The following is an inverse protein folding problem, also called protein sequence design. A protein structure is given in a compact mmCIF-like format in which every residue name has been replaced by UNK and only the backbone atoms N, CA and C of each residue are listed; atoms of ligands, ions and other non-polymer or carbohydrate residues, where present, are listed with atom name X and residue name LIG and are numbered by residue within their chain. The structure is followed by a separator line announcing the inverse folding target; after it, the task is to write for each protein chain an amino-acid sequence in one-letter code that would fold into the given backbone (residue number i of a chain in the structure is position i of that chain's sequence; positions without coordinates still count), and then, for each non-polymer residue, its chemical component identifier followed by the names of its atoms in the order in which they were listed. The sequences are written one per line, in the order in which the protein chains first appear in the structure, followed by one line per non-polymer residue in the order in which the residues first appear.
data_IF_418607227905
#
_entry.id   IF_418607227905
#
_cell.length_a   1.000
_cell.length_b   1.000
_cell.length_c   1.000
_cell.angle_alpha   90.00
_cell.angle_beta   90.00
_cell.angle_gamma   90.00
#
_symmetry.space_group_name_H-M   'P 1'
#
loop_
_entity.id
_entity.type
_entity.pdbx_description
1 polymer ?
#
# COMPACT_ATOMS: atom_id res chain seq x y z
N UNK A 1 0.75 -8.90 10.07
CA UNK A 1 -0.68 -8.90 9.54
C UNK A 1 -0.70 -9.16 8.27
N UNK A 2 -1.56 -9.85 7.87
CA UNK A 2 -1.50 -10.34 6.17
C UNK A 2 -2.44 -9.06 5.45
N UNK A 3 -2.09 -9.62 3.96
CA UNK A 3 -2.82 -8.29 2.85
C UNK A 3 -4.31 -8.34 3.42
N UNK A 4 -4.74 -9.53 3.24
CA UNK A 4 -6.29 -9.43 3.37
C UNK A 4 -6.82 -9.11 4.75
N UNK A 5 -6.08 -9.07 6.19
CA UNK A 5 -6.38 -8.28 7.21
C UNK A 5 -6.62 -6.66 6.54
N UNK A 6 -5.79 -6.27 5.93
CA UNK A 6 -5.94 -4.66 5.51
C UNK A 6 -7.17 -4.59 4.62
N UNK A 7 -7.40 -5.54 3.88
CA UNK A 7 -8.44 -4.98 3.39
C UNK A 7 -9.79 -5.19 3.93
N UNK A 8 -9.84 -6.10 4.74
CA UNK A 8 -11.18 -6.32 5.16
C UNK A 8 -10.89 -4.89 6.42
N UNK A 9 -10.39 -4.43 7.29
CA UNK A 9 -9.72 -3.53 8.22
C UNK A 9 -10.31 -2.10 7.39
N UNK A 10 -9.74 -1.67 6.13
CA UNK A 10 -9.98 -0.49 5.37
C UNK A 10 -11.11 -0.62 4.26
N UNK A 11 -11.48 -1.51 3.80
CA UNK A 11 -12.45 -1.43 2.88
C UNK A 11 -13.99 -2.48 3.71
N UNK A 12 -13.34 -3.24 4.74
CA UNK A 12 -14.64 -4.05 5.37
C UNK A 12 -14.74 -5.41 4.64
N UNK A 13 -14.07 -5.90 3.12
CA UNK A 13 -14.34 -6.65 2.51
C UNK A 13 -12.69 -7.13 2.31
N UNK A 14 -12.46 -8.66 1.91
CA UNK A 14 -11.34 -9.12 1.77
C UNK A 14 -11.79 -9.38 0.48
N UNK A 15 -12.65 -9.07 -0.59
CA UNK A 15 -12.19 -8.81 -1.89
C UNK A 15 -12.79 -7.46 -2.41
N UNK A 16 -11.58 -6.90 -3.33
CA UNK A 16 -11.37 -5.34 -3.31
C UNK A 16 -12.17 -4.92 -4.56
N UNK A 17 -12.71 -5.91 -5.61
CA UNK A 17 -13.37 -6.01 -6.87
C UNK A 17 -14.97 -5.61 -6.35
N UNK A 18 -15.29 -6.09 -5.09
CA UNK A 18 -16.49 -5.60 -4.10
C UNK A 18 -16.46 -3.96 -3.45
N UNK A 19 -15.45 -3.61 -3.36
CA UNK A 19 -15.51 -2.31 -2.52
C UNK A 19 -16.12 -0.79 -3.52
N UNK A 20 -16.96 -0.63 -3.20
CA UNK A 20 -18.07 0.58 -3.76
C UNK A 20 -16.64 2.07 -4.03
N UNK A 21 -16.77 2.02 -5.19
CA UNK A 21 -15.98 3.28 -5.78
C UNK A 21 -16.11 4.56 -4.98
N UNK A 22 -16.69 4.84 -3.90
CA UNK A 22 -16.92 6.23 -3.39
C UNK A 22 -16.31 5.32 -2.22
N UNK A 23 -16.81 4.79 -1.67
CA UNK A 23 -15.70 4.00 -0.39
C UNK A 23 -14.00 3.63 -0.42
N UNK A 24 -13.82 3.38 -1.51
CA UNK A 24 -12.50 3.31 -2.04
C UNK A 24 -11.54 4.43 -1.79
N UNK A 25 -11.98 5.68 -2.36
CA UNK A 25 -11.45 6.99 -1.69
C UNK A 25 -11.43 7.07 -0.26
N UNK A 26 -11.84 7.05 0.50
CA UNK A 26 -12.13 7.41 1.55
C UNK A 26 -11.27 6.01 2.79
N UNK A 27 -11.21 4.70 2.09
CA UNK A 27 -10.18 3.64 2.71
C UNK A 27 -9.03 4.51 2.40
N UNK A 28 -8.67 4.81 1.10
CA UNK A 28 -7.78 5.10 0.87
C UNK A 28 -6.97 6.62 1.53
N UNK A 29 -7.91 7.39 1.69
CA UNK A 29 -7.33 8.56 2.58
C UNK A 29 -7.45 8.13 4.59
N UNK A 30 -7.61 6.70 4.62
CA UNK A 30 -7.77 6.27 6.06
C UNK A 30 -6.25 5.86 6.24
N UNK A 31 -6.14 5.13 5.04
CA UNK A 31 -4.54 4.31 4.85
C UNK A 31 -3.66 5.17 4.54
N UNK A 32 -3.73 6.00 3.87
CA UNK A 32 -2.94 7.11 3.81
C UNK A 32 -2.47 7.69 5.52
N UNK A 33 -3.20 8.12 6.23
CA UNK A 33 -3.46 8.59 7.66
C UNK A 33 -3.26 7.42 8.19
N UNK A 34 -3.04 6.39 8.42
CA UNK A 34 -2.15 5.41 9.23
C UNK A 34 -0.75 5.10 9.01
N UNK A 35 -0.51 5.32 7.47
CA UNK A 35 0.68 5.11 6.90
C UNK A 35 1.44 6.26 7.49
N UNK A 36 1.12 7.62 7.27
CA UNK A 36 1.53 8.67 8.25
C UNK A 36 2.13 8.78 9.41
N UNK A 37 1.34 7.47 10.20
CA UNK A 37 1.44 7.48 11.39
C UNK A 37 2.24 6.32 11.95
N UNK A 38 2.51 5.53 11.36
CA UNK A 38 3.41 4.34 11.43
C UNK A 38 4.69 4.26 11.37
N UNK A 39 5.19 3.87 12.62
CA UNK A 39 6.83 3.82 13.15
C UNK A 39 7.28 2.74 12.52
N UNK A 40 6.80 1.33 12.53
CA UNK A 40 7.31 -0.03 12.22
C UNK A 40 7.60 -0.13 10.59
N UNK A 41 8.64 0.02 10.44
CA UNK A 41 9.26 0.10 9.06
C UNK A 41 8.53 -1.40 8.17
N UNK A 42 8.20 -2.59 8.66
CA UNK A 42 7.35 -3.90 7.94
C UNK A 42 6.00 -3.87 8.06
N UNK A 43 5.36 -2.34 8.33
CA UNK A 43 3.87 -2.25 8.63
C UNK A 43 4.17 -1.00 7.63
N UNK A 44 4.84 0.29 7.71
CA UNK A 44 4.97 0.94 6.86
C UNK A 44 5.47 0.67 4.74
N UNK A 45 5.99 -0.12 4.58
CA UNK A 45 6.04 -0.98 3.92
C UNK A 45 4.76 -1.88 3.57
N UNK A 46 3.88 -2.89 4.11
CA UNK A 46 3.32 -3.37 3.63
C UNK A 46 1.82 -2.32 3.57
N UNK A 47 1.88 -1.17 4.25
CA UNK A 47 0.51 -0.31 3.85
C UNK A 47 1.12 0.69 2.55
N UNK A 48 2.35 1.00 2.10
CA UNK A 48 2.97 1.64 1.00
C UNK A 48 2.84 0.37 -0.44
N UNK A 49 2.74 -0.87 0.12
CA UNK A 49 3.00 -1.45 -0.90
C UNK A 49 1.14 -1.76 -1.38
N UNK A 50 0.57 -1.91 -0.55
CA UNK A 50 -0.72 -2.10 -0.94
C UNK A 50 -1.34 -0.41 -1.59
N UNK A 51 -0.96 0.60 -0.71
CA UNK A 51 -1.46 2.21 -1.60
C UNK A 51 -0.96 1.87 -3.03
N UNK A 52 0.54 1.33 -2.89
CA UNK A 52 0.91 0.93 -4.70
C UNK A 52 0.17 0.46 -5.30
N UNK A 53 -0.39 -0.66 -5.23
CA UNK A 53 -1.55 -1.49 -5.86
C UNK A 53 -2.82 -0.79 -6.21
N UNK A 54 -3.15 0.48 -5.38
CA UNK A 54 -4.15 0.90 -5.55
C UNK A 54 -4.24 2.78 -6.16
N UNK A 55 -2.85 2.62 -6.72
CA UNK A 55 -2.34 3.96 -7.25
C UNK A 55 -2.41 4.92 -6.74
N UNK A 56 -2.64 5.01 -5.31
CA UNK A 56 -2.37 5.99 -4.27
C UNK A 56 -1.41 6.08 -3.03
N UNK A 57 -0.49 5.45 -3.76
CA UNK A 57 0.92 5.32 -3.22
C UNK A 57 1.68 6.73 -2.96
N UNK A 58 2.29 6.90 -1.86
CA UNK A 58 2.94 8.31 -2.13
C UNK A 58 4.48 8.22 -2.58
N UNK A 59 5.11 9.01 -3.06
CA UNK A 59 6.85 8.91 -3.42
C UNK A 59 7.69 8.16 -2.69
N UNK A 60 8.69 7.79 -3.03
CA UNK A 60 9.74 6.49 -2.01
C UNK A 60 10.32 7.27 -1.18
N UNK A 61 10.36 8.51 -1.57
CA UNK A 61 11.67 9.85 -0.77
C UNK A 61 10.55 10.37 0.66
N UNK A 62 9.34 10.68 0.28
CA UNK A 62 7.92 10.88 1.12
C UNK A 62 7.70 9.96 2.22
N UNK A 63 7.62 8.56 1.16
CA UNK A 63 7.28 7.37 2.58
C UNK A 63 8.53 6.93 2.61
N UNK A 64 9.56 6.88 2.47
CA UNK A 64 11.18 6.41 3.72
C UNK A 64 12.01 7.64 3.61
N UNK A 65 12.39 6.61 4.89
CA UNK A 65 14.05 8.29 4.84
C UNK A 65 14.80 7.36 4.91
N UNK A 66 14.81 6.02 4.89
CA UNK A 66 15.85 5.20 4.47
C UNK A 66 16.30 4.77 2.99
N UNK A 67 17.51 4.82 2.70
CA UNK A 67 17.83 4.02 1.13
C UNK A 67 17.29 2.79 1.30
N UNK A 68 17.58 1.65 2.35
CA UNK A 68 17.64 0.42 1.82
C UNK A 68 15.76 -0.04 2.16
N UNK A 69 14.77 1.06 2.86
CA UNK A 69 13.43 0.61 2.77
C UNK A 69 12.45 1.37 1.01
N UNK A 70 13.53 2.42 0.46
CA UNK A 70 13.33 2.86 -0.86
C UNK A 70 14.26 1.89 -1.94
N UNK A 71 14.88 1.18 -1.48
CA UNK A 71 15.42 0.16 -2.50
C UNK A 71 14.53 -1.29 -2.07
N UNK A 72 14.05 -1.54 -1.21
CA UNK A 72 12.79 -2.89 -1.32
C UNK A 72 11.74 -1.87 -1.90
N UNK A 73 11.05 -1.09 -1.42
CA UNK A 73 10.33 -0.24 -2.73
C UNK A 73 10.51 -0.34 -4.07
N UNK A 74 11.77 0.18 -4.60
CA UNK A 74 12.12 -0.33 -6.20
C UNK A 74 11.59 -1.77 -6.13
N UNK A 75 12.96 -2.22 -5.52
CA UNK A 75 12.50 -4.07 -6.03
C UNK A 75 10.62 -4.65 -5.91
N UNK A 76 10.23 -3.98 -5.09
CA UNK A 76 8.95 -4.56 -5.20
C UNK A 76 8.36 -3.92 -6.02
N UNK A 77 8.50 -2.67 -6.76
CA UNK A 77 7.79 -2.20 -8.26
C UNK A 77 8.19 -2.93 -9.37
N UNK A 78 9.57 -3.21 -9.20
CA UNK A 78 10.54 -4.27 -10.59
C UNK A 78 9.81 -5.55 -10.40
N UNK A 79 9.70 -6.20 -9.41
CA UNK A 79 8.65 -7.66 -9.20
C UNK A 79 7.37 -7.86 -10.12
N UNK A 80 6.70 -6.44 -9.42
CA UNK A 80 5.56 -5.91 -10.26
C UNK A 80 5.55 -5.83 -11.50
N UNK A 81 6.11 -4.91 -12.16
CA UNK A 81 6.71 -4.75 -13.68
C UNK A 81 7.12 -6.30 -14.17
N UNK A 82 7.85 -6.60 -13.91
CA UNK A 82 8.21 -8.27 -14.10
C UNK A 82 7.40 -9.29 -14.08
N UNK A 83 5.92 -8.84 -13.53
CA UNK A 83 5.36 -9.79 -13.23
C UNK A 83 4.02 -9.20 -13.89
N UNK A 84 4.08 -8.26 -14.38
CA UNK A 84 3.08 -7.46 -15.90
C UNK A 84 3.03 -8.15 -17.01
N UNK A 85 1.95 -8.43 -18.09
CA UNK A 85 2.42 -9.15 -19.32
C UNK A 85 2.84 -8.78 -20.00
N UNK A 86 4.12 -10.02 -20.27
CA UNK A 86 4.90 -9.80 -22.21
C UNK A 86 3.88 -9.43 -23.22
#
# INVERSE_FOLDING_TARGET
MEMNDLLHRYFGTYDLAAVDPRSLAGGIDHMLVDFGLEQDRGRRFALWSMLFMLDAAPDLDLAFEDEEDREAARNFMDLLAASGPA
#
